data_IF_988382405081
#
_entry.id   IF_988382405081
#
_cell.length_a   1.000
_cell.length_b   1.000
_cell.length_c   1.000
_cell.angle_alpha   90.00
_cell.angle_beta   90.00
_cell.angle_gamma   90.00
#
_symmetry.space_group_name_H-M   'P 1'
#
loop_
_entity.id
_entity.type
_entity.pdbx_description
1 polymer ?
#
# COMPACT_ATOMS: atom_id res chain seq x y z
N UNK A 1 53.88 -12.27 12.39
CA UNK A 1 53.30 -12.68 10.78
C UNK A 1 52.05 -13.39 11.35
N UNK A 2 51.13 -12.98 10.87
CA UNK A 2 49.44 -13.20 11.33
C UNK A 2 48.94 -14.34 10.62
N UNK A 3 48.59 -15.23 11.45
CA UNK A 3 47.73 -16.49 10.72
C UNK A 3 46.10 -16.60 11.45
N UNK A 4 45.58 -15.79 10.03
CA UNK A 4 44.00 -15.60 9.80
C UNK A 4 43.64 -17.04 10.16
N UNK A 5 42.74 -17.12 11.01
CA UNK A 5 41.43 -17.21 11.53
C UNK A 5 40.31 -17.39 10.93
N UNK A 6 40.24 -18.11 10.00
CA UNK A 6 39.03 -18.45 8.90
C UNK A 6 37.99 -18.72 9.65
N UNK A 7 36.82 -17.65 10.52
CA UNK A 7 35.35 -17.77 10.90
C UNK A 7 34.32 -18.34 9.97
N UNK A 8 34.62 -20.06 9.32
CA UNK A 8 33.48 -20.21 8.81
C UNK A 8 32.25 -19.91 10.14
N UNK A 9 30.93 -18.87 9.54
CA UNK A 9 29.66 -19.02 10.54
C UNK A 9 29.00 -19.71 9.63
N UNK A 10 28.24 -20.54 10.09
CA UNK A 10 27.68 -21.56 9.55
C UNK A 10 25.92 -20.82 10.53
N UNK A 11 25.51 -20.58 8.94
CA UNK A 11 23.98 -19.41 9.12
C UNK A 11 22.92 -20.92 9.67
N UNK A 12 23.02 -21.94 9.73
CA UNK A 12 21.98 -22.76 10.70
C UNK A 12 20.87 -21.91 11.63
N UNK A 13 20.01 -21.63 10.82
CA UNK A 13 18.89 -21.35 11.83
C UNK A 13 18.38 -22.11 12.57
N UNK A 14 18.62 -21.80 14.26
CA UNK A 14 18.29 -22.02 15.54
C UNK A 14 16.85 -22.52 15.47
N UNK A 15 16.57 -23.57 16.03
CA UNK A 15 15.21 -23.64 16.12
C UNK A 15 14.20 -22.98 16.50
N UNK A 16 12.86 -23.35 15.94
CA UNK A 16 11.83 -22.57 16.42
C UNK A 16 11.46 -21.36 15.26
N UNK A 17 11.56 -21.49 14.62
CA UNK A 17 10.85 -20.57 13.03
C UNK A 17 9.29 -20.89 13.46
N UNK A 18 8.32 -20.16 13.56
CA UNK A 18 6.98 -19.73 13.47
C UNK A 18 6.86 -19.71 12.24
N UNK A 19 5.83 -21.13 11.63
CA UNK A 19 6.01 -21.66 9.98
C UNK A 19 4.62 -20.58 9.56
N UNK A 20 4.54 -19.12 10.17
CA UNK A 20 3.47 -18.48 8.90
C UNK A 20 4.75 -18.03 8.08
N UNK A 21 4.89 -18.59 6.87
CA UNK A 21 5.21 -17.54 5.69
C UNK A 21 4.55 -17.34 5.51
N UNK A 22 4.16 -15.59 6.22
CA UNK A 22 3.84 -14.71 5.83
C UNK A 22 3.93 -14.33 4.23
N UNK A 23 3.26 -14.91 3.31
CA UNK A 23 3.71 -14.73 2.03
C UNK A 23 2.65 -13.50 1.19
N UNK A 24 3.49 -12.34 1.50
CA UNK A 24 2.50 -10.94 1.28
C UNK A 24 2.68 -11.14 -0.42
N UNK A 25 1.51 -10.58 -0.70
CA UNK A 25 1.50 -10.58 -2.67
C UNK A 25 1.28 -9.04 -2.79
N UNK A 26 2.01 -8.70 -3.29
CA UNK A 26 2.86 -7.08 -3.83
C UNK A 26 1.90 -6.97 -5.09
N UNK A 27 1.00 -6.09 -4.92
CA UNK A 27 0.37 -5.63 -6.31
C UNK A 27 0.63 -3.87 -6.42
N UNK A 28 0.75 -3.56 -7.66
CA UNK A 28 0.68 -2.30 -7.65
C UNK A 28 -0.71 -1.97 -8.79
N UNK A 29 -1.08 -0.59 -8.64
CA UNK A 29 -2.15 -0.16 -8.64
C UNK A 29 -1.78 0.90 -9.57
N UNK A 30 -1.96 1.79 -10.53
CA UNK A 30 -1.88 3.13 -11.10
C UNK A 30 -3.32 3.90 -11.80
N UNK A 31 -3.63 4.62 -11.09
CA UNK A 31 -4.35 5.69 -12.11
C UNK A 31 -4.31 7.14 -12.06
N UNK A 32 -4.67 7.58 -13.14
CA UNK A 32 -4.30 9.09 -13.83
C UNK A 32 -5.74 9.46 -13.11
N UNK A 33 -5.31 10.71 -12.82
CA UNK A 33 -6.36 11.96 -12.92
C UNK A 33 -6.09 13.29 -13.64
N UNK A 34 -7.07 13.36 -14.50
CA UNK A 34 -6.86 14.38 -15.54
C UNK A 34 -8.17 15.94 -15.04
N UNK A 35 -7.07 16.84 -15.57
CA UNK A 35 -7.89 18.25 -15.18
C UNK A 35 -7.75 18.41 -13.31
N UNK A 36 -6.63 17.55 -12.88
CA UNK A 36 -6.59 17.92 -11.38
C UNK A 36 -6.87 18.76 -10.51
N UNK A 37 -6.60 20.08 -11.09
CA UNK A 37 -6.69 21.63 -10.54
C UNK A 37 -8.80 22.05 -10.39
N UNK A 38 -9.21 20.90 -11.55
CA UNK A 38 -10.57 21.48 -11.35
C UNK A 38 -11.26 20.94 -10.23
N UNK A 39 -10.77 20.17 -9.25
CA UNK A 39 -10.91 19.44 -8.19
C UNK A 39 -10.31 20.04 -6.81
N UNK A 40 -9.81 20.88 -7.09
CA UNK A 40 -9.24 21.57 -5.87
C UNK A 40 -10.67 22.47 -5.25
N UNK A 41 -11.39 22.81 -6.28
CA UNK A 41 -12.77 23.56 -5.71
C UNK A 41 -13.04 23.48 -4.70
N UNK A 42 -13.79 22.16 -4.32
CA UNK A 42 -14.35 21.57 -2.89
C UNK A 42 -13.75 20.99 -1.59
N UNK A 43 -14.06 20.94 -1.14
CA UNK A 43 -13.05 20.75 0.41
C UNK A 43 -14.07 19.75 0.50
N UNK A 44 -13.23 18.34 1.24
CA UNK A 44 -14.48 16.90 1.41
C UNK A 44 -14.88 16.46 -0.07
N UNK A 45 -14.72 16.99 -1.10
CA UNK A 45 -14.71 16.64 -2.58
C UNK A 45 -14.27 15.27 -2.87
N UNK A 46 -14.81 14.21 -3.10
CA UNK A 46 -13.87 13.00 -3.42
C UNK A 46 -13.97 12.44 -5.11
N UNK A 47 -12.73 12.32 -5.62
CA UNK A 47 -12.97 11.63 -6.83
C UNK A 47 -13.10 10.04 -6.94
N UNK A 48 -13.67 9.77 -7.66
CA UNK A 48 -14.47 8.44 -7.72
C UNK A 48 -13.51 7.38 -8.54
N UNK A 49 -12.41 6.72 -8.06
CA UNK A 49 -11.18 5.99 -8.98
C UNK A 49 -12.45 5.08 -9.31
N UNK A 50 -11.17 4.11 -10.63
CA UNK A 50 -12.29 2.58 -10.95
C UNK A 50 -11.90 1.53 -9.51
N UNK A 51 -12.79 0.76 -9.26
CA UNK A 51 -12.41 -0.53 -8.71
C UNK A 51 -11.46 -1.46 -9.08
N UNK A 52 -10.16 -1.86 -8.68
CA UNK A 52 -9.12 -3.15 -8.72
C UNK A 52 -9.79 -4.54 -8.02
N UNK A 53 -9.64 -5.90 -8.46
CA UNK A 53 -9.15 -6.91 -8.06
C UNK A 53 -7.79 -7.31 -7.72
N UNK A 54 -7.76 -8.27 -6.57
CA UNK A 54 -6.59 -8.61 -6.54
C UNK A 54 -7.19 -10.05 -6.21
N UNK A 55 -6.63 -10.84 -7.14
CA UNK A 55 -6.63 -12.14 -6.60
C UNK A 55 -5.61 -13.07 -5.87
N UNK A 56 -5.43 -12.80 -4.59
CA UNK A 56 -4.71 -13.56 -3.87
C UNK A 56 -5.25 -14.44 -2.18
N UNK A 57 -5.41 -15.84 -2.98
CA UNK A 57 -6.03 -16.59 -2.09
C UNK A 57 -7.68 -16.55 -1.70
N UNK A 58 -7.91 -15.41 -1.81
CA UNK A 58 -9.68 -15.18 -1.65
C UNK A 58 -9.76 -13.83 -2.70
N UNK A 59 -10.98 -13.90 -3.93
CA UNK A 59 -10.78 -12.34 -4.46
C UNK A 59 -11.13 -11.70 -3.63
N UNK A 60 -10.59 -10.39 -3.25
CA UNK A 60 -11.01 -8.91 -2.93
C UNK A 60 -10.87 -8.02 -3.88
N UNK A 61 -11.88 -6.95 -3.76
CA UNK A 61 -12.22 -5.75 -4.22
C UNK A 61 -11.69 -4.78 -3.71
N UNK A 62 -10.75 -3.57 -3.96
CA UNK A 62 -10.05 -2.50 -3.55
C UNK A 62 -10.55 -1.42 -4.45
N UNK A 63 -10.55 -0.27 -3.42
CA UNK A 63 -10.40 0.78 -4.09
C UNK A 63 -9.84 2.07 -3.57
N UNK A 64 -9.12 2.86 -4.38
CA UNK A 64 -8.60 4.46 -3.97
C UNK A 64 -9.42 5.26 -3.24
N UNK A 65 -9.50 5.99 -2.21
CA UNK A 65 -10.89 6.79 -2.00
C UNK A 65 -9.51 8.56 -1.62
N UNK A 66 -9.81 9.27 -2.53
CA UNK A 66 -8.74 10.20 -2.86
C UNK A 66 -9.74 11.61 -2.95
N UNK A 67 -9.39 12.53 -1.90
CA UNK A 67 -9.86 13.78 -1.67
C UNK A 67 -8.76 14.88 -2.23
N UNK A 68 -8.76 15.51 -3.59
CA UNK A 68 -7.79 16.43 -3.91
C UNK A 68 -7.56 17.88 -2.93
N UNK A 69 -8.38 18.03 -2.01
CA UNK A 69 -8.37 19.10 -1.36
C UNK A 69 -8.82 19.05 0.41
N UNK A 70 -8.64 17.78 0.68
CA UNK A 70 -8.88 17.26 1.83
C UNK A 70 -10.14 16.33 2.35
N UNK A 71 -10.04 15.56 3.07
CA UNK A 71 -10.89 14.91 3.40
C UNK A 71 -12.06 15.74 4.17
N UNK A 72 -11.77 16.28 4.83
CA UNK A 72 -11.91 17.31 6.03
C UNK A 72 -11.54 18.83 5.89
N UNK A 73 -12.50 19.94 6.23
CA UNK A 73 -12.00 21.11 6.46
C UNK A 73 -10.80 21.39 7.30
N UNK A 74 -10.22 21.08 7.90
CA UNK A 74 -9.16 21.34 9.06
C UNK A 74 -7.34 20.70 7.97
N UNK A 75 -8.07 19.49 6.99
CA UNK A 75 -7.12 18.98 5.58
C UNK A 75 -7.40 19.78 4.36
N UNK A 76 -8.09 21.22 4.50
CA UNK A 76 -8.04 22.09 3.28
C UNK A 76 -6.37 21.88 2.78
N UNK A 77 -6.13 22.00 1.45
CA UNK A 77 -4.90 22.41 0.33
C UNK A 77 -3.92 21.18 0.77
N UNK A 78 -4.70 19.87 1.69
CA UNK A 78 -3.78 19.13 1.62
C UNK A 78 -4.96 17.80 0.49
N UNK A 79 -3.86 16.82 -0.29
CA UNK A 79 -4.01 15.67 -0.91
C UNK A 79 -4.52 14.56 0.39
N UNK A 80 -5.86 13.77 0.37
CA UNK A 80 -6.23 12.54 1.17
C UNK A 80 -6.19 11.80 0.78
N UNK A 81 -5.69 10.83 0.37
CA UNK A 81 -5.71 9.41 0.16
C UNK A 81 -5.94 8.52 1.29
N UNK A 82 -6.90 7.35 0.67
CA UNK A 82 -7.37 5.94 1.45
C UNK A 82 -7.25 5.02 0.50
N UNK A 83 -6.64 3.99 1.11
CA UNK A 83 -6.94 2.48 0.59
C UNK A 83 -8.04 1.86 0.90
N UNK A 84 -8.70 1.08 0.27
CA UNK A 84 -10.40 0.57 0.99
C UNK A 84 -10.72 -0.66 0.15
N UNK A 85 -10.82 -1.15 1.23
CA UNK A 85 -11.60 -2.88 0.73
C UNK A 85 -13.38 -2.92 1.01
N UNK A 86 -13.33 -3.10 -0.40
CA UNK A 86 -14.89 -2.89 -0.49
C UNK A 86 -15.57 -4.38 -0.60
N UNK A 87 -14.83 -5.68 -1.02
CA UNK A 87 -15.41 -6.54 -0.55
C UNK A 87 -14.05 -7.40 -0.20
N UNK A 88 -14.38 -8.74 0.55
CA UNK A 88 -13.33 -9.59 0.77
C UNK A 88 -13.45 -11.01 -0.13
#
# INVERSE_FOLDING_TARGET
MDQNRKRKMNDEPIGGLCNVLTKATKFDYTFSIQNFSHHLEDTCERIKPPTFLIEWKNKSEWYLRIYPNGNKEELKEFLSGFLMLRSP
#
